data_IF_179623659605
#
_entry.id   IF_179623659605
#
_cell.length_a   1.000
_cell.length_b   1.000
_cell.length_c   1.000
_cell.angle_alpha   90.00
_cell.angle_beta   90.00
_cell.angle_gamma   90.00
#
_symmetry.space_group_name_H-M   'P 1'
#
loop_
_entity.id
_entity.type
_entity.pdbx_description
1 polymer ?
#
# COMPACT_ATOMS: atom_id res chain seq x y z
N UNK A 1 22.35 8.41 15.78
CA UNK A 1 21.29 7.83 16.59
C UNK A 1 20.78 6.44 15.80
N UNK A 2 20.25 5.77 16.39
CA UNK A 2 19.66 4.84 15.53
C UNK A 2 17.93 5.13 15.42
N UNK A 3 17.69 5.41 14.36
CA UNK A 3 15.73 5.77 14.26
C UNK A 3 15.56 4.71 14.12
N UNK A 4 14.25 4.31 15.07
CA UNK A 4 13.38 2.59 15.40
C UNK A 4 11.89 3.20 13.80
N UNK A 5 12.24 2.69 13.51
CA UNK A 5 11.71 2.24 12.12
C UNK A 5 10.85 0.76 12.34
N UNK A 6 9.36 1.29 12.91
CA UNK A 6 8.71 -0.25 12.71
C UNK A 6 7.38 -0.29 12.04
N UNK A 7 6.51 -0.98 11.62
CA UNK A 7 5.36 -1.54 10.78
C UNK A 7 4.35 -2.40 11.30
N UNK A 8 3.31 -1.67 11.89
CA UNK A 8 2.44 -2.41 12.53
C UNK A 8 1.05 -2.80 11.75
N UNK A 9 0.04 -3.96 11.43
CA UNK A 9 -1.51 -4.06 10.98
C UNK A 9 -1.96 -2.84 12.00
N UNK A 10 -2.84 -2.02 11.21
CA UNK A 10 -3.80 -1.08 11.47
C UNK A 10 -4.56 -1.51 12.28
N UNK A 11 -5.62 -0.72 13.50
CA UNK A 11 -6.67 -1.69 14.11
C UNK A 11 -7.29 -0.57 13.52
N UNK A 12 -9.10 -1.36 14.52
CA UNK A 12 -9.93 0.21 14.09
C UNK A 12 -9.61 1.79 14.84
N UNK A 13 -9.01 1.69 15.68
CA UNK A 13 -8.15 3.32 16.38
C UNK A 13 -7.77 4.09 15.34
N UNK A 14 -6.83 3.41 14.27
CA UNK A 14 -6.34 3.81 13.44
C UNK A 14 -6.93 4.63 11.88
N UNK A 15 -8.48 4.40 11.91
CA UNK A 15 -9.25 4.72 10.99
C UNK A 15 -9.09 5.97 10.34
N UNK A 16 -8.81 7.51 11.50
CA UNK A 16 -8.74 8.44 11.23
C UNK A 16 -7.63 8.94 10.71
N UNK A 17 -6.06 8.41 11.24
CA UNK A 17 -4.83 7.98 10.34
C UNK A 17 -5.09 7.57 9.23
N UNK A 18 -5.49 6.42 9.00
CA UNK A 18 -5.35 6.15 7.46
C UNK A 18 -6.31 6.54 6.78
N UNK A 19 -7.41 8.03 6.90
CA UNK A 19 -8.15 8.86 6.14
C UNK A 19 -6.96 9.88 5.44
N UNK A 20 -6.50 10.10 6.78
CA UNK A 20 -5.56 11.30 6.64
C UNK A 20 -4.13 10.86 5.77
N UNK A 21 -3.72 9.63 5.87
CA UNK A 21 -2.65 9.22 4.66
C UNK A 21 -3.14 9.14 3.16
N UNK A 22 -4.16 8.63 3.56
CA UNK A 22 -4.78 8.30 1.89
C UNK A 22 -4.94 9.74 1.56
N UNK A 23 -5.55 10.47 2.15
CA UNK A 23 -5.53 12.10 1.60
C UNK A 23 -4.15 13.07 1.14
N UNK A 24 -3.31 12.56 1.99
CA UNK A 24 -1.91 12.50 1.59
C UNK A 24 -1.53 12.33 0.16
N UNK A 25 -1.41 10.90 0.32
CA UNK A 25 -1.42 10.01 -1.34
C UNK A 25 -1.95 10.69 -2.39
N UNK A 26 -3.35 10.70 -2.44
CA UNK A 26 -4.42 11.45 -2.86
C UNK A 26 -3.81 12.95 -3.56
N UNK A 27 -2.93 14.15 -2.71
CA UNK A 27 -3.01 15.25 -2.97
C UNK A 27 -1.14 15.15 -3.63
N UNK A 28 -0.38 14.25 -3.47
CA UNK A 28 0.82 13.58 -4.13
C UNK A 28 0.53 13.09 -5.78
N UNK A 29 -0.42 12.47 -5.89
CA UNK A 29 -0.83 11.69 -7.46
C UNK A 29 -1.40 13.21 -7.90
N UNK A 30 -2.00 14.31 -7.58
CA UNK A 30 -2.59 15.39 -7.86
C UNK A 30 -4.10 14.47 -7.65
N UNK A 31 -4.63 13.96 -7.17
CA UNK A 31 -6.08 13.23 -7.57
C UNK A 31 -6.46 14.12 -6.48
N UNK A 32 -6.74 14.76 -5.25
CA UNK A 32 -7.27 14.99 -4.04
C UNK A 32 -8.80 14.78 -4.05
N UNK A 33 -9.65 15.10 -5.45
CA UNK A 33 -10.91 15.22 -5.31
C UNK A 33 -11.28 13.25 -5.87
N UNK A 34 -10.51 12.92 -6.25
CA UNK A 34 -10.97 11.19 -6.35
C UNK A 34 -10.82 10.89 -4.91
N UNK A 35 -10.45 10.96 -3.49
CA UNK A 35 -10.52 10.77 -2.53
C UNK A 35 -11.94 10.53 -1.84
N UNK A 36 -12.75 9.97 -1.95
CA UNK A 36 -14.02 10.20 -1.66
C UNK A 36 -15.08 9.43 -0.59
N UNK A 37 -13.56 7.85 -0.16
CA UNK A 37 -13.77 7.43 1.07
C UNK A 37 -14.01 8.12 2.48
N UNK A 38 -15.20 7.68 3.15
CA UNK A 38 -15.24 8.00 4.38
C UNK A 38 -15.09 7.09 5.50
N UNK A 39 -14.76 7.71 6.93
CA UNK A 39 -14.43 6.74 7.72
C UNK A 39 -15.21 5.08 8.34
N UNK A 40 -16.41 5.44 7.98
CA UNK A 40 -17.33 4.37 8.07
C UNK A 40 -16.89 3.40 6.52
N UNK A 41 -16.50 3.73 5.59
CA UNK A 41 -16.41 3.00 4.48
C UNK A 41 -15.23 1.99 4.35
N UNK A 42 -14.19 2.90 5.27
CA UNK A 42 -12.73 2.08 5.35
C UNK A 42 -12.72 1.25 6.88
N UNK A 43 -13.57 1.17 7.68
CA UNK A 43 -14.33 0.79 8.80
C UNK A 43 -14.70 -0.54 8.08
N UNK A 44 -15.80 -0.37 7.29
CA UNK A 44 -16.46 -1.76 6.80
C UNK A 44 -15.53 -2.72 5.91
N UNK A 45 -14.36 -1.76 5.00
CA UNK A 45 -13.83 -2.88 4.01
C UNK A 45 -12.74 -3.76 5.23
N UNK A 46 -12.15 -2.76 6.08
CA UNK A 46 -10.76 -3.21 6.65
C UNK A 46 -11.43 -3.99 7.63
N UNK A 47 -12.16 -4.28 8.74
CA UNK A 47 -12.74 -4.65 9.74
C UNK A 47 -13.85 -5.14 9.93
N UNK A 48 -14.70 -4.99 9.19
CA UNK A 48 -15.82 -5.61 8.86
C UNK A 48 -16.01 -6.80 8.21
N UNK A 49 -15.85 -6.64 6.97
CA UNK A 49 -15.61 -7.31 5.92
C UNK A 49 -14.09 -7.59 5.30
N UNK A 50 -13.04 -7.30 6.22
CA UNK A 50 -11.79 -7.80 6.28
C UNK A 50 -11.10 -7.96 4.54
N UNK A 51 -11.88 -7.62 3.75
CA UNK A 51 -11.15 -7.38 2.30
C UNK A 51 -9.77 -7.05 1.91
N UNK A 52 -9.52 -5.88 2.79
CA UNK A 52 -8.33 -5.32 2.75
C UNK A 52 -7.34 -5.63 3.87
N UNK A 53 -6.21 -5.04 3.94
CA UNK A 53 -5.48 -5.03 5.21
C UNK A 53 -4.28 -3.90 5.22
N UNK A 54 -4.22 -2.57 6.09
CA UNK A 54 -3.84 -1.74 6.08
C UNK A 54 -2.71 -1.24 7.06
N UNK A 55 -1.18 -1.39 6.72
CA UNK A 55 -0.63 -1.39 7.83
C UNK A 55 -0.36 0.22 7.87
N UNK A 56 0.82 -0.13 9.13
CA UNK A 56 1.31 1.56 9.32
C UNK A 56 2.30 1.46 9.50
N UNK A 57 3.50 2.29 9.19
CA UNK A 57 4.41 2.16 9.06
C UNK A 57 4.82 3.64 10.47
N UNK A 58 5.99 3.59 11.51
CA UNK A 58 6.02 4.63 12.27
C UNK A 58 7.39 4.88 12.19
N UNK A 59 7.77 6.12 12.40
CA UNK A 59 9.60 6.10 12.76
C UNK A 59 9.27 6.82 14.54
N UNK A 60 10.24 6.58 15.00
CA UNK A 60 10.44 6.87 16.78
C UNK A 60 9.09 7.21 17.19
N UNK A 61 7.95 6.14 16.87
CA UNK A 61 6.75 6.15 17.27
C UNK A 61 5.58 7.00 16.90
N UNK A 62 6.20 7.87 15.40
CA UNK A 62 5.19 8.47 15.00
C UNK A 62 4.62 7.81 13.71
N UNK A 63 3.62 7.92 13.17
CA UNK A 63 2.96 7.75 11.26
C UNK A 63 4.24 8.35 10.70
N UNK A 64 4.66 7.74 9.78
CA UNK A 64 5.35 8.49 8.99
C UNK A 64 4.60 8.02 6.98
N UNK A 65 3.45 6.85 7.47
CA UNK A 65 3.10 5.94 6.20
C UNK A 65 2.20 5.05 6.36
N UNK A 66 1.73 4.35 5.10
CA UNK A 66 1.21 3.43 5.12
C UNK A 66 0.59 2.66 4.50
N UNK A 67 0.25 1.29 3.81
CA UNK A 67 0.22 0.42 2.70
C UNK A 67 -0.81 -0.23 2.82
N UNK A 68 -1.58 -0.65 1.79
CA UNK A 68 -2.61 -1.27 1.81
C UNK A 68 -2.91 -2.33 0.88
N UNK A 69 -3.14 -3.67 1.17
CA UNK A 69 -3.14 -4.83 0.18
C UNK A 69 -4.08 -5.72 0.38
N UNK A 70 -4.57 -6.25 -1.25
CA UNK A 70 -5.48 -7.28 -0.59
C UNK A 70 -5.28 -8.45 -1.48
N UNK A 71 -6.22 -9.51 -1.41
CA UNK A 71 -5.71 -11.00 -2.29
C UNK A 71 -6.26 -11.09 -3.26
N UNK A 72 -5.19 -11.27 -3.90
CA UNK A 72 -5.33 -11.90 -5.41
C UNK A 72 -5.33 -13.67 -5.87
N UNK A 73 -5.75 -13.96 -7.39
CA UNK A 73 -5.39 -15.22 -7.24
C UNK A 73 -5.43 -15.26 -8.49
N UNK A 74 -4.08 -16.45 -8.78
CA UNK A 74 -3.46 -16.65 -10.14
C UNK A 74 -3.99 -18.23 -10.46
N UNK A 75 -5.22 -18.24 -11.14
CA UNK A 75 -5.75 -19.93 -11.64
C UNK A 75 -4.57 -20.67 -12.49
N UNK A 76 -3.26 -20.23 -12.99
CA UNK A 76 -3.27 -21.26 -13.95
C UNK A 76 -1.70 -21.44 -12.63
N UNK A 77 -1.55 -21.29 -11.46
CA UNK A 77 -0.64 -21.52 -11.05
C UNK A 77 -1.10 -21.64 -9.50
N UNK A 78 -2.52 -21.58 -9.12
CA UNK A 78 -3.35 -22.18 -8.43
C UNK A 78 -2.89 -21.21 -6.64
N UNK A 79 -2.12 -20.00 -7.32
CA UNK A 79 -1.53 -19.36 -5.79
C UNK A 79 -2.18 -18.22 -5.47
N UNK A 80 -2.32 -17.97 -4.39
CA UNK A 80 -3.00 -16.65 -3.74
C UNK A 80 -1.35 -15.43 -3.52
N UNK A 81 -1.97 -14.36 -4.39
CA UNK A 81 -1.06 -13.31 -3.95
C UNK A 81 -1.61 -12.21 -3.13
N UNK A 82 -1.54 -10.90 -3.44
CA UNK A 82 -1.47 -9.82 -3.04
C UNK A 82 -1.62 -8.80 -4.20
N UNK A 83 -2.30 -7.59 -4.15
CA UNK A 83 -2.55 -7.12 -4.93
C UNK A 83 -2.03 -5.57 -3.82
N UNK A 84 -0.91 -4.59 -4.05
CA UNK A 84 -0.62 -3.69 -2.91
C UNK A 84 -1.47 -2.37 -3.83
N UNK A 85 -2.37 -1.88 -3.24
CA UNK A 85 -2.97 -0.94 -3.29
C UNK A 85 -2.00 0.19 -3.73
N UNK A 86 -1.44 0.58 -2.13
CA UNK A 86 -1.38 1.79 -1.64
C UNK A 86 0.15 1.11 -0.64
N UNK A 87 1.47 2.07 -1.26
CA UNK A 87 2.41 2.08 -0.32
C UNK A 87 2.84 3.48 -0.45
N UNK A 88 2.98 4.57 0.60
CA UNK A 88 3.43 5.37 0.85
C UNK A 88 3.82 5.99 2.11
N UNK A 89 5.18 6.85 1.85
CA UNK A 89 5.99 7.50 3.03
C UNK A 89 5.09 9.21 2.90
N UNK A 90 5.53 9.80 3.67
CA UNK A 90 5.28 11.23 3.92
C UNK A 90 6.44 12.08 3.15
N UNK A 91 6.33 12.62 2.21
CA UNK A 91 7.39 13.22 1.51
C UNK A 91 8.92 13.49 2.21
N UNK A 92 8.63 14.37 3.19
CA UNK A 92 9.76 14.59 4.09
C UNK A 92 10.23 13.03 4.48
N UNK A 93 10.03 12.35 4.46
CA UNK A 93 10.17 10.94 5.60
C UNK A 93 10.83 10.00 4.08
N UNK A 94 11.36 10.52 2.95
CA UNK A 94 11.89 9.71 2.01
C UNK A 94 13.17 9.79 1.87
N UNK A 95 13.81 9.15 1.08
CA UNK A 95 15.06 9.28 0.78
C UNK A 95 16.42 8.90 1.65
N UNK A 96 15.63 8.24 2.76
CA UNK A 96 16.86 7.76 3.78
C UNK A 96 16.71 6.37 3.91
N UNK A 97 16.13 5.35 2.72
CA UNK A 97 16.02 3.97 2.72
C UNK A 97 14.80 3.50 3.28
N UNK A 98 14.19 4.34 3.84
CA UNK A 98 12.75 3.88 4.22
C UNK A 98 11.85 3.58 3.64
N UNK A 99 11.80 4.02 2.21
CA UNK A 99 10.79 3.11 1.29
C UNK A 99 11.00 1.62 1.26
N UNK A 100 12.59 1.91 0.98
CA UNK A 100 12.77 -0.38 0.69
C UNK A 100 12.57 -1.13 2.41
N UNK A 101 12.90 -0.59 3.06
CA UNK A 101 12.89 -1.27 4.53
C UNK A 101 11.16 -1.39 4.38
N UNK A 102 10.37 -0.51 4.27
CA UNK A 102 9.28 -0.43 4.14
C UNK A 102 8.52 -1.62 3.59
N UNK A 103 8.79 -1.44 2.04
CA UNK A 103 8.81 -2.70 1.11
C UNK A 103 8.85 -4.22 1.67
N UNK A 104 10.11 -3.84 2.39
CA UNK A 104 10.60 -5.26 2.75
C UNK A 104 9.87 -5.87 4.16
N UNK A 105 9.48 -4.83 5.20
CA UNK A 105 8.35 -5.10 5.93
C UNK A 105 6.83 -5.77 5.47
N UNK A 106 6.54 -5.02 4.57
CA UNK A 106 5.18 -5.29 3.77
C UNK A 106 5.21 -6.70 3.05
N UNK A 107 6.36 -7.26 2.41
CA UNK A 107 6.39 -8.04 2.01
C UNK A 107 6.70 -9.33 2.99
N UNK A 108 7.32 -8.94 4.41
CA UNK A 108 7.25 -10.04 5.44
C UNK A 108 5.75 -10.28 6.10
N UNK A 109 4.86 -9.02 6.09
CA UNK A 109 3.83 -9.19 6.38
C UNK A 109 2.92 -10.21 5.70
N UNK A 110 3.07 -9.99 4.08
CA UNK A 110 2.48 -10.54 2.88
C UNK A 110 2.47 -11.98 3.02
N UNK A 111 3.99 -12.73 3.27
CA UNK A 111 4.40 -13.87 3.54
C UNK A 111 3.83 -14.47 4.44
N UNK A 112 3.66 -13.88 5.90
CA UNK A 112 3.39 -14.22 6.73
C UNK A 112 1.27 -14.69 6.93
N UNK A 113 1.16 -13.83 6.31
CA UNK A 113 -0.62 -14.00 5.98
C UNK A 113 -1.11 -15.22 5.27
N UNK A 114 0.17 -15.77 4.58
CA UNK A 114 -0.07 -16.87 3.73
C UNK A 114 0.29 -16.77 2.06
N UNK A 115 0.42 -15.43 1.85
CA UNK A 115 0.55 -14.92 0.93
C UNK A 115 2.02 -15.61 -0.62
N UNK A 116 1.76 -15.23 -1.22
CA UNK A 116 3.34 -15.81 -2.42
C UNK A 116 3.70 -14.75 -3.22
N UNK A 117 3.21 -13.90 -3.44
CA UNK A 117 3.49 -13.08 -4.37
C UNK A 117 2.39 -11.48 -4.10
N UNK A 118 3.28 -10.26 -4.25
CA UNK A 118 3.04 -9.06 -4.34
C UNK A 118 2.89 -8.47 -5.68
N UNK A 119 1.53 -8.21 -6.42
CA UNK A 119 1.56 -7.31 -7.31
C UNK A 119 1.01 -5.77 -7.27
N UNK A 120 1.34 -4.89 -8.08
CA UNK A 120 0.92 -3.29 -8.18
C UNK A 120 1.03 -2.94 -9.17
N UNK A 121 0.75 -1.41 -9.62
CA UNK A 121 0.84 -0.34 -10.48
C UNK A 121 0.86 0.62 -10.28
N UNK A 122 1.82 1.36 -10.78
CA UNK A 122 1.57 2.65 -10.69
C UNK A 122 1.11 4.04 -11.82
N UNK A 123 1.02 5.59 -11.70
CA UNK A 123 0.76 6.58 -12.80
C UNK A 123 1.99 6.54 -13.61
N UNK A 124 1.81 6.29 -15.27
CA UNK A 124 2.96 6.20 -15.73
C UNK A 124 3.18 7.04 -15.71
N UNK A 125 3.42 9.14 -15.01
CA UNK A 125 4.34 9.59 -15.13
C UNK A 125 5.20 9.99 -13.64
N UNK A 126 4.85 9.18 -13.05
CA UNK A 126 5.87 8.73 -11.54
C UNK A 126 6.98 7.97 -11.47
N UNK A 127 8.00 8.59 -12.66
CA UNK A 127 9.39 8.25 -12.23
C UNK A 127 10.34 7.81 -10.83
N UNK A 128 9.82 8.75 -9.90
CA UNK A 128 10.69 8.27 -8.67
C UNK A 128 10.27 7.18 -8.03
N UNK A 129 8.45 6.62 -8.48
CA UNK A 129 7.99 5.06 -8.10
C UNK A 129 8.99 4.27 -8.71
N UNK A 130 8.88 4.92 -10.43
CA UNK A 130 9.42 3.33 -11.35
C UNK A 130 10.61 3.34 -11.04
N UNK A 131 11.41 4.06 -10.65
CA UNK A 131 13.02 4.09 -10.33
C UNK A 131 13.44 3.69 -9.45
N UNK A 132 12.59 3.52 -7.77
CA UNK A 132 12.34 2.71 -7.05
C UNK A 132 12.02 1.45 -7.21
N UNK A 133 11.05 0.91 -7.88
CA UNK A 133 10.61 -0.47 -8.33
C UNK A 133 11.53 -1.20 -8.52
N UNK A 134 12.24 -0.40 -9.49
CA UNK A 134 13.45 -0.90 -10.21
C UNK A 134 14.61 -1.42 -9.39
N UNK A 135 14.65 -0.72 -8.36
CA UNK A 135 15.77 -0.55 -7.39
C UNK A 135 15.84 -2.04 -6.51
N UNK A 136 14.42 -1.94 -6.36
CA UNK A 136 14.05 -3.40 -5.11
C UNK A 136 13.97 -4.63 -6.12
N UNK A 137 14.15 -4.54 -7.62
CA UNK A 137 14.15 -5.77 -8.18
C UNK A 137 12.80 -6.08 -8.48
N UNK A 138 12.20 -5.37 -8.97
CA UNK A 138 10.57 -5.71 -9.22
C UNK A 138 10.90 -6.11 -10.71
N UNK A 139 9.70 -6.62 -11.54
CA UNK A 139 9.53 -6.41 -12.78
C UNK A 139 8.41 -5.93 -13.29
N UNK A 140 8.65 -5.28 -14.32
CA UNK A 140 7.68 -4.48 -14.78
C UNK A 140 7.12 -5.28 -15.99
N UNK A 141 5.35 -5.88 -15.69
CA UNK A 141 4.73 -6.77 -16.83
C UNK A 141 4.01 -5.35 -17.92
N UNK A 142 4.27 -6.35 -19.19
CA UNK A 142 3.94 -5.98 -20.29
C UNK A 142 2.34 -6.57 -20.88
N UNK A 143 1.44 -6.14 -21.94
CA UNK A 143 0.72 -7.04 -22.69
C UNK A 143 0.08 -6.91 -22.10
N UNK A 144 -0.51 -6.08 -21.26
CA UNK A 144 -1.95 -6.22 -20.32
C UNK A 144 -2.77 -5.17 -20.65
N UNK A 145 -3.77 -4.69 -20.38
CA UNK A 145 -5.23 -3.52 -20.42
C UNK A 145 -6.12 -3.88 -19.57
N UNK A 146 -5.82 -2.75 -18.75
CA UNK A 146 -6.83 -2.85 -17.61
C UNK A 146 -8.56 -2.06 -17.66
N UNK A 147 -9.45 -2.97 -17.52
CA UNK A 147 -10.87 -2.47 -18.23
C UNK A 147 -11.64 -2.28 -16.67
N UNK A 148 -12.51 -1.64 -16.21
CA UNK A 148 -13.29 -1.32 -15.06
C UNK A 148 -14.84 -1.63 -15.13
N UNK A 149 -15.60 -2.07 -15.06
CA UNK A 149 -17.23 -2.12 -14.99
C UNK A 149 -17.66 -1.57 -13.82
N UNK A 150 -18.77 -0.96 -13.23
CA UNK A 150 -19.70 -0.34 -12.76
C UNK A 150 -20.79 -1.43 -12.57
N UNK A 151 -20.99 -2.29 -11.28
CA UNK A 151 -22.22 -3.20 -11.37
C UNK A 151 -23.08 -2.77 -10.56
N UNK A 152 -24.05 -2.43 -11.05
CA UNK A 152 -25.71 -1.48 -10.80
C UNK A 152 -26.44 -2.43 -9.86
#
# INVERSE_FOLDING_TARGET
MNDNFTVRKATENDISLIENLIKGLAAYEKRPQDMTATQEDLRYWFFEKNIATALIAELNGEPVGYAIYYPVFASFAAKAGVHLEDLFLKPEKRRSGLGTRFFAEVAEFVKQDGFSYIEWSCLDWNEPAINFYNKIGAEEEHGRRYFSYICE
#
